data_IF_389774340373
#
_entry.id   IF_389774340373
#
_cell.length_a   1.000
_cell.length_b   1.000
_cell.length_c   1.000
_cell.angle_alpha   90.00
_cell.angle_beta   90.00
_cell.angle_gamma   90.00
#
_symmetry.space_group_name_H-M   'P 1'
#
loop_
_entity.id
_entity.type
_entity.pdbx_description
1 polymer ?
#
# COMPACT_ATOMS: atom_id res chain seq x y z
N UNK A 1 -4.89 -14.70 -2.50
CA UNK A 1 -5.29 -13.50 -3.62
C UNK A 1 -4.82 -13.18 -4.73
N UNK A 2 -4.78 -13.54 -6.11
CA UNK A 2 -4.59 -13.21 -7.34
C UNK A 2 -3.88 -11.97 -7.89
N UNK A 3 -4.76 -10.87 -7.29
CA UNK A 3 -4.28 -9.53 -7.51
C UNK A 3 -3.05 -8.73 -7.55
N UNK A 4 -1.90 -9.26 -6.55
CA UNK A 4 -0.49 -8.79 -6.52
C UNK A 4 0.40 -9.20 -7.81
N UNK A 5 -0.04 -10.27 -8.54
CA UNK A 5 0.28 -10.84 -9.64
C UNK A 5 -0.46 -10.24 -10.63
N UNK A 6 -1.50 -10.11 -10.68
CA UNK A 6 -2.30 -9.63 -11.77
C UNK A 6 -1.33 -7.88 -11.79
N UNK A 7 -1.64 -7.41 -10.63
CA UNK A 7 -1.13 -6.44 -10.85
C UNK A 7 0.77 -6.13 -11.49
N UNK A 8 1.38 -6.73 -11.20
CA UNK A 8 2.59 -6.85 -11.48
C UNK A 8 2.66 -6.97 -13.34
N UNK A 9 1.82 -7.81 -13.68
CA UNK A 9 1.54 -8.47 -15.20
C UNK A 9 1.03 -7.35 -15.95
N UNK A 10 0.21 -6.48 -14.96
CA UNK A 10 -0.82 -5.76 -16.16
C UNK A 10 0.21 -3.85 -15.96
N UNK A 11 0.99 -3.61 -15.25
CA UNK A 11 2.31 -2.45 -15.03
C UNK A 11 3.01 -2.77 -16.16
N UNK A 12 3.07 -1.65 -16.60
CA UNK A 12 4.18 -0.96 -17.40
C UNK A 12 5.63 -1.49 -16.52
N UNK A 13 7.00 -2.14 -17.20
CA UNK A 13 7.65 -2.99 -16.59
C UNK A 13 9.19 -1.40 -16.18
N UNK A 14 8.51 -0.49 -17.44
CA UNK A 14 9.69 0.73 -16.78
C UNK A 14 8.86 1.16 -15.52
N UNK A 15 7.99 1.20 -15.17
CA UNK A 15 7.31 1.80 -13.76
C UNK A 15 7.23 1.15 -12.46
N UNK A 16 7.44 -0.11 -13.29
CA UNK A 16 7.45 -1.52 -11.63
C UNK A 16 7.51 -0.49 -10.21
N UNK A 17 8.67 -0.13 -9.91
CA UNK A 17 9.49 0.51 -9.16
C UNK A 17 8.50 1.29 -8.37
N UNK A 18 7.24 2.11 -9.35
CA UNK A 18 6.69 3.18 -8.35
C UNK A 18 5.02 2.40 -8.74
N UNK A 19 4.91 1.30 -8.43
CA UNK A 19 3.44 0.31 -7.97
C UNK A 19 3.35 0.75 -6.55
N UNK A 20 2.38 0.17 -6.13
CA UNK A 20 2.03 0.10 -4.51
C UNK A 20 2.78 -0.99 -4.75
N UNK A 21 3.34 -1.92 -3.73
CA UNK A 21 3.74 -2.42 -2.89
C UNK A 21 2.46 -3.15 -2.10
N UNK A 22 1.53 -3.88 -3.21
CA UNK A 22 0.53 -5.03 -2.51
C UNK A 22 0.81 -5.93 -2.04
N UNK A 23 2.28 -6.75 -2.52
CA UNK A 23 2.47 -7.60 -1.57
C UNK A 23 2.88 -7.84 -0.29
N UNK A 24 3.44 -6.50 -0.13
CA UNK A 24 4.20 -6.11 1.41
C UNK A 24 2.91 -5.68 2.42
N UNK A 25 2.10 -4.76 1.48
CA UNK A 25 0.70 -4.33 2.37
C UNK A 25 -0.14 -5.88 2.63
N UNK A 26 -0.24 -6.70 1.90
CA UNK A 26 -1.14 -7.82 2.28
C UNK A 26 0.08 -9.05 3.00
N UNK A 27 0.72 -8.89 3.10
CA UNK A 27 1.72 -9.80 3.89
C UNK A 27 1.42 -8.99 5.12
N UNK A 28 1.51 -7.92 5.75
CA UNK A 28 1.51 -7.05 6.96
C UNK A 28 0.01 -7.43 7.32
N UNK A 29 -0.67 -7.02 6.64
CA UNK A 29 -2.07 -7.62 7.16
C UNK A 29 -2.68 -9.10 7.34
N UNK A 30 -1.95 -9.89 6.66
CA UNK A 30 -2.16 -11.28 6.66
C UNK A 30 -1.76 -11.44 8.37
N UNK A 31 -0.10 -10.83 8.18
CA UNK A 31 0.99 -10.97 9.67
C UNK A 31 -0.44 -10.94 10.81
N UNK A 32 -1.32 -9.55 11.05
CA UNK A 32 -1.70 -8.84 12.41
C UNK A 32 -2.94 -9.53 12.10
N UNK A 33 -3.32 -10.12 11.50
CA UNK A 33 -5.00 -10.46 11.12
C UNK A 33 -5.35 -12.14 11.39
N UNK A 34 -4.39 -12.87 11.32
CA UNK A 34 -4.14 -14.45 11.43
C UNK A 34 -4.53 -15.06 12.69
N UNK A 35 -5.16 -15.46 12.63
CA UNK A 35 -6.12 -15.89 14.04
C UNK A 35 -5.06 -17.07 15.15
N UNK A 36 -4.04 -17.39 14.43
CA UNK A 36 -2.92 -18.13 15.08
C UNK A 36 -2.17 -17.63 16.05
N UNK A 37 -2.02 -15.76 16.23
CA UNK A 37 -1.42 -15.30 17.23
C UNK A 37 -2.09 -15.19 18.26
N UNK A 38 -2.47 -16.26 19.22
CA UNK A 38 -3.05 -16.39 20.63
C UNK A 38 -3.51 -15.36 21.16
N UNK A 39 -4.48 -14.12 20.35
CA UNK A 39 -5.07 -13.30 20.00
C UNK A 39 -6.39 -13.52 21.43
N UNK A 40 -5.87 -13.59 22.58
CA UNK A 40 -7.01 -13.19 23.75
C UNK A 40 -7.97 -12.81 23.28
N UNK A 41 -9.06 -13.43 23.28
CA UNK A 41 -10.56 -12.59 23.05
C UNK A 41 -10.61 -11.28 23.71
N UNK A 42 -10.74 -9.64 22.67
CA UNK A 42 -10.48 -8.68 23.40
C UNK A 42 -11.77 -8.78 24.19
N UNK A 43 -11.04 -8.70 25.94
CA UNK A 43 -11.73 -7.80 26.52
C UNK A 43 -12.81 -6.60 26.46
N UNK A 44 -14.05 -6.70 26.75
CA UNK A 44 -14.76 -5.76 25.76
C UNK A 44 -14.47 -4.27 26.45
N UNK A 45 -13.92 -3.56 26.64
CA UNK A 45 -13.70 -2.26 27.01
C UNK A 45 -12.10 -2.31 27.14
N UNK A 46 -11.32 -3.17 26.42
CA UNK A 46 -9.42 -3.08 26.80
C UNK A 46 -8.83 -2.92 24.84
N UNK A 47 -8.49 -1.65 24.92
CA UNK A 47 -8.44 -1.73 23.58
C UNK A 47 -6.35 -2.13 23.30
N UNK A 48 -6.40 -2.95 22.47
CA UNK A 48 -5.32 -3.80 22.24
C UNK A 48 -4.06 -3.37 21.08
N UNK A 49 -3.95 -2.59 22.19
CA UNK A 49 -2.47 -1.86 22.23
C UNK A 49 -1.31 -2.38 20.64
N UNK A 50 -1.36 -3.57 20.37
CA UNK A 50 -0.44 -3.89 19.53
C UNK A 50 -1.54 -3.79 18.19
N UNK A 51 -2.27 -4.38 18.15
CA UNK A 51 -3.57 -4.04 16.88
C UNK A 51 -3.26 -2.67 16.31
N UNK A 52 -3.65 -1.56 17.51
CA UNK A 52 -3.76 -0.19 17.22
C UNK A 52 -2.56 0.51 16.78
N UNK A 53 -1.38 -0.47 17.02
CA UNK A 53 -0.02 0.43 16.67
C UNK A 53 0.15 -0.13 15.25
N UNK A 54 0.05 -1.54 15.00
CA UNK A 54 -0.20 -2.08 13.65
C UNK A 54 -1.10 -1.47 12.77
N UNK A 55 -2.26 -0.82 12.98
CA UNK A 55 -3.14 0.23 12.50
C UNK A 55 -2.80 1.38 11.89
N UNK A 56 -2.05 2.08 13.06
CA UNK A 56 -1.24 3.42 12.91
C UNK A 56 0.15 3.26 11.70
N UNK A 57 0.52 2.08 11.65
CA UNK A 57 1.71 1.79 10.73
C UNK A 57 1.31 1.74 9.68
N UNK A 58 0.19 0.82 9.61
CA UNK A 58 -0.65 0.32 7.69
C UNK A 58 -0.66 1.68 7.52
N UNK A 59 -1.88 2.39 7.91
CA UNK A 59 -2.20 4.06 7.85
C UNK A 59 -1.01 4.76 7.40
N UNK A 60 0.46 4.60 7.86
CA UNK A 60 1.21 5.47 7.50
C UNK A 60 2.24 4.73 6.23
N UNK A 61 1.88 3.61 6.03
CA UNK A 61 2.83 2.76 4.97
C UNK A 61 1.91 3.30 3.53
N UNK A 62 0.00 3.35 3.98
CA UNK A 62 -0.61 3.18 3.21
C UNK A 62 -0.42 5.07 2.69
N UNK A 63 -0.43 6.17 3.11
CA UNK A 63 -0.18 7.23 3.24
C UNK A 63 1.36 7.54 2.48
N UNK A 64 2.56 6.67 2.50
CA UNK A 64 3.29 6.79 2.12
C UNK A 64 3.75 6.42 0.67
N UNK A 65 3.02 5.38 0.47
CA UNK A 65 3.13 5.15 -0.99
C UNK A 65 2.07 5.36 -1.68
N UNK A 66 0.93 6.19 -1.16
CA UNK A 66 0.37 7.02 -2.53
C UNK A 66 0.89 8.22 -2.77
N UNK A 67 1.73 8.85 -1.68
CA UNK A 67 2.57 10.18 -1.91
C UNK A 67 3.68 9.78 -3.12
N UNK A 68 3.93 8.93 -2.79
CA UNK A 68 5.08 8.19 -4.10
C UNK A 68 4.32 8.08 -5.51
N UNK A 69 3.37 7.24 -5.25
CA UNK A 69 2.50 6.92 -6.50
C UNK A 69 2.00 8.54 -7.21
N UNK A 70 1.28 9.85 -6.03
CA UNK A 70 1.12 10.59 -6.56
C UNK A 70 2.45 11.48 -7.40
N UNK A 71 2.97 11.88 -6.73
CA UNK A 71 4.79 12.38 -7.14
C UNK A 71 4.81 12.09 -8.63
N UNK A 72 4.67 10.53 -8.81
CA UNK A 72 5.41 9.86 -9.87
C UNK A 72 4.14 10.08 -11.14
N UNK A 73 2.67 9.87 -11.06
CA UNK A 73 2.01 10.46 -11.56
C UNK A 73 1.89 12.06 -12.63
N UNK A 74 2.51 12.96 -11.45
CA UNK A 74 1.70 14.17 -11.31
C UNK A 74 3.40 14.61 -12.36
N UNK A 75 4.83 13.87 -12.13
CA UNK A 75 5.58 14.27 -12.65
C UNK A 75 5.48 13.40 -14.56
N UNK A 76 4.83 12.93 -14.18
CA UNK A 76 5.31 12.03 -15.47
C UNK A 76 3.54 12.78 -16.84
N UNK A 77 2.75 13.20 -16.14
CA UNK A 77 1.38 13.67 -16.69
C UNK A 77 2.61 15.40 -17.07
N UNK A 78 2.95 16.07 -16.48
CA UNK A 78 3.62 17.56 -16.90
C UNK A 78 4.82 16.84 -17.34
N UNK A 79 5.34 15.76 -17.75
CA UNK A 79 6.39 15.35 -18.72
C UNK A 79 5.65 15.72 -20.11
N UNK A 80 4.53 15.05 -20.26
CA UNK A 80 3.97 14.28 -21.32
C UNK A 80 2.80 15.84 -21.88
N UNK A 81 2.43 16.41 -20.92
CA UNK A 81 2.05 18.20 -21.24
C UNK A 81 2.89 18.68 -22.32
N UNK A 82 4.52 18.54 -21.30
CA UNK A 82 5.42 19.49 -21.94
C UNK A 82 5.87 19.05 -23.33
N UNK A 83 5.93 17.30 -23.29
CA UNK A 83 6.09 17.21 -24.94
C UNK A 83 5.09 17.60 -25.82
N UNK A 84 3.51 17.52 -25.31
CA UNK A 84 2.40 17.82 -26.50
C UNK A 84 2.76 19.19 -26.70
N UNK A 85 3.38 19.97 -26.19
CA UNK A 85 3.17 21.20 -26.72
C UNK A 85 1.93 22.07 -26.43
N UNK A 86 0.80 21.54 -25.48
CA UNK A 86 -0.01 22.03 -24.52
C UNK A 86 0.34 23.00 -23.87
N UNK A 87 0.41 24.10 -23.70
CA UNK A 87 0.90 25.57 -22.86
C UNK A 87 -0.26 25.83 -22.55
#
# INVERSE_FOLDING_TARGET
MKYGVQLERESVPEWSLHNLDYNSLKHEIKVHTTRDQATALAIPGHQDTALRRFEDALFTELCNQHDRLDLFVTSKADEVSRRLGTT
#
